data_IF_164923898192
#
_entry.id   IF_164923898192
#
_cell.length_a   1.000
_cell.length_b   1.000
_cell.length_c   1.000
_cell.angle_alpha   90.00
_cell.angle_beta   90.00
_cell.angle_gamma   90.00
#
_symmetry.space_group_name_H-M   'P 1'
#
loop_
_entity.id
_entity.type
_entity.pdbx_description
1 polymer ?
#
# COMPACT_ATOMS: atom_id res chain seq x y z
N UNK A 1 -12.75 -3.42 -9.54
CA UNK A 1 -13.07 -2.24 -8.45
C UNK A 1 -12.54 -0.92 -8.18
N UNK A 2 -13.46 0.21 -8.66
CA UNK A 2 -12.37 1.44 -7.77
C UNK A 2 -12.41 1.60 -6.53
N UNK A 3 -10.99 2.09 -5.87
CA UNK A 3 -10.98 3.04 -4.60
C UNK A 3 -11.86 3.82 -4.77
N UNK A 4 -12.72 4.12 -3.41
CA UNK A 4 -13.18 5.19 -3.18
C UNK A 4 -12.61 6.25 -1.88
N UNK A 5 -12.47 7.63 -2.05
CA UNK A 5 -12.19 8.01 -0.81
C UNK A 5 -12.17 7.47 0.64
N UNK A 6 -11.35 7.51 1.60
CA UNK A 6 -11.38 6.92 2.55
C UNK A 6 -11.09 5.41 2.68
N UNK A 7 -11.14 4.82 1.48
CA UNK A 7 -11.07 3.52 1.24
C UNK A 7 -9.68 2.59 1.62
N UNK A 8 -9.19 1.18 2.41
CA UNK A 8 -8.40 0.80 2.49
C UNK A 8 -8.16 0.00 1.92
N UNK A 9 -7.09 -0.18 1.32
CA UNK A 9 -6.80 -1.61 0.09
C UNK A 9 -5.80 -1.80 0.94
N UNK A 10 -5.18 -3.35 0.30
CA UNK A 10 -4.17 -3.97 0.43
C UNK A 10 -3.84 -4.23 -0.73
N UNK A 11 -2.41 -4.23 -1.16
CA UNK A 11 -1.97 -4.04 -2.41
C UNK A 11 -0.36 -4.54 -2.42
N UNK A 12 -0.35 -5.84 -3.55
CA UNK A 12 1.11 -6.35 -3.49
C UNK A 12 1.89 -5.06 -4.23
N UNK A 13 3.67 -4.96 -3.80
CA UNK A 13 4.53 -4.34 -4.36
C UNK A 13 5.48 -4.86 -3.75
N UNK A 14 6.53 -5.39 -5.08
CA UNK A 14 8.15 -5.61 -4.62
C UNK A 14 8.84 -4.13 -4.69
N UNK A 15 9.18 -3.77 -3.71
CA UNK A 15 9.95 -2.67 -3.46
C UNK A 15 11.28 -2.78 -4.55
N UNK A 16 11.70 -3.70 -4.32
CA UNK A 16 13.32 -3.68 -5.22
C UNK A 16 13.39 -3.57 -6.76
N UNK A 17 11.75 -4.23 -7.21
CA UNK A 17 11.51 -3.79 -8.65
C UNK A 17 11.30 -2.54 -8.92
N UNK A 18 10.18 -1.91 -8.06
CA UNK A 18 9.43 -0.52 -7.99
C UNK A 18 11.00 0.29 -7.94
N UNK A 19 11.73 0.00 -7.25
CA UNK A 19 12.99 1.01 -6.89
C UNK A 19 14.18 1.29 -6.83
N UNK A 20 14.17 0.02 -8.21
CA UNK A 20 15.42 -0.11 -8.93
C UNK A 20 16.11 0.64 -10.17
N UNK A 21 14.89 1.83 -10.43
CA UNK A 21 15.27 3.08 -11.29
C UNK A 21 15.73 4.09 -10.66
N UNK A 22 16.25 4.48 -9.11
CA UNK A 22 17.03 5.14 -8.13
C UNK A 22 18.36 4.51 -8.40
N UNK A 23 18.77 3.26 -8.50
CA UNK A 23 20.16 2.69 -8.51
C UNK A 23 20.79 3.44 -7.23
N UNK A 24 20.21 3.70 -6.21
CA UNK A 24 20.61 4.20 -4.81
C UNK A 24 20.94 2.56 -3.70
N UNK A 25 21.99 2.50 -3.61
CA UNK A 25 22.58 0.91 -2.62
C UNK A 25 21.92 1.25 -1.18
N UNK A 26 21.61 2.12 -0.72
CA UNK A 26 20.82 2.39 0.45
C UNK A 26 19.11 2.04 0.56
N UNK A 27 19.03 2.71 -0.54
CA UNK A 27 17.14 2.41 -0.93
C UNK A 27 17.19 0.82 -1.24
N UNK A 28 18.10 0.41 -1.90
CA UNK A 28 17.97 -1.36 -2.26
C UNK A 28 17.97 -1.90 -0.97
N UNK A 29 19.20 -1.70 -0.03
CA UNK A 29 19.58 -2.74 1.22
C UNK A 29 18.11 -2.26 2.19
N UNK A 30 17.25 -1.34 2.09
CA UNK A 30 16.72 -0.95 2.95
C UNK A 30 14.79 -1.77 2.31
N UNK A 31 15.22 -1.95 1.41
CA UNK A 31 13.81 -2.87 0.39
C UNK A 31 14.25 -3.78 0.65
N UNK A 32 15.27 -4.39 0.46
CA UNK A 32 15.32 -6.04 0.53
C UNK A 32 15.52 -6.48 2.36
N UNK A 33 15.33 -5.34 2.82
CA UNK A 33 14.72 -5.36 4.70
C UNK A 33 13.80 -5.34 5.04
N UNK A 34 12.81 -5.44 3.69
CA UNK A 34 11.30 -5.54 4.05
C UNK A 34 10.59 -6.89 3.98
N UNK A 35 10.38 -7.59 5.40
CA UNK A 35 9.58 -8.82 5.52
C UNK A 35 8.32 -9.21 4.30
N UNK A 36 7.88 -7.93 4.14
CA UNK A 36 6.41 -8.04 3.65
C UNK A 36 6.72 -7.48 2.12
N UNK A 37 5.68 -7.73 1.47
CA UNK A 37 5.59 -7.24 -0.04
C UNK A 37 3.80 -6.76 -0.12
N UNK A 38 2.69 -7.14 0.88
CA UNK A 38 1.85 -6.60 0.91
C UNK A 38 1.49 -5.59 2.06
N UNK A 39 1.03 -4.29 1.27
CA UNK A 39 0.41 -3.05 2.31
C UNK A 39 -0.85 -2.50 1.88
N UNK A 40 -0.95 -2.20 3.34
CA UNK A 40 -1.98 -1.18 3.94
C UNK A 40 -1.68 0.28 3.50
N UNK A 41 -2.11 1.05 2.43
CA UNK A 41 -2.63 2.33 2.25
C UNK A 41 -4.25 2.38 3.08
N UNK A 42 -4.33 4.00 2.97
CA UNK A 42 -5.67 4.29 2.81
C UNK A 42 -5.93 5.26 1.71
N UNK A 43 -6.68 5.51 0.63
CA UNK A 43 -6.99 5.91 -0.16
C UNK A 43 -6.93 7.73 -0.09
N UNK A 44 -5.95 8.35 -0.35
CA UNK A 44 -6.65 9.79 0.34
C UNK A 44 -7.30 11.05 -1.03
N UNK A 45 -6.87 10.10 -2.27
CA UNK A 45 -7.39 11.25 -3.38
C UNK A 45 -7.55 10.42 -4.44
N UNK A 46 -8.67 10.54 -5.26
CA UNK A 46 -8.75 9.97 -6.63
C UNK A 46 -8.28 11.08 -7.96
N UNK A 47 -6.92 10.68 -8.27
CA UNK A 47 -6.20 11.60 -8.67
C UNK A 47 -6.91 11.70 -10.44
N UNK A 48 -7.34 10.50 -11.09
CA UNK A 48 -8.18 10.77 -12.23
C UNK A 48 -9.31 10.51 -12.48
N UNK A 49 -10.26 10.34 -13.02
CA UNK A 49 -11.36 10.07 -13.53
C UNK A 49 -11.81 8.68 -13.99
N UNK A 50 -12.17 7.54 -13.65
CA UNK A 50 -12.47 6.45 -14.41
C UNK A 50 -13.16 6.62 -15.42
N UNK A 51 -12.96 6.90 -16.80
CA UNK A 51 -13.65 6.73 -17.92
C UNK A 51 -13.92 5.51 -18.66
N UNK A 52 -14.72 5.16 -19.28
CA UNK A 52 -14.75 4.16 -19.85
C UNK A 52 -13.24 4.36 -20.95
N UNK A 53 -12.64 2.41 -21.15
CA UNK A 53 -11.63 2.18 -21.62
C UNK A 53 -10.16 2.36 -21.45
N UNK A 54 -10.32 3.28 -20.12
CA UNK A 54 -9.14 3.47 -19.38
C UNK A 54 -8.69 2.17 -18.37
N UNK A 55 -7.39 1.46 -18.60
CA UNK A 55 -7.21 0.41 -18.46
C UNK A 55 -6.14 0.72 -16.46
N UNK A 56 -6.05 1.48 -16.28
CA UNK A 56 -5.31 2.55 -15.42
C UNK A 56 -5.98 3.84 -14.89
N UNK A 57 -5.80 3.41 -13.09
CA UNK A 57 -6.11 4.95 -12.59
C UNK A 57 -5.09 5.18 -11.51
N UNK A 58 -5.14 6.49 -11.29
CA UNK A 58 -4.13 7.31 -10.82
C UNK A 58 -4.72 7.68 -9.50
N UNK A 59 -4.21 7.35 -8.03
CA UNK A 59 -4.85 7.55 -6.76
C UNK A 59 -4.11 8.05 -6.13
N UNK A 60 -4.00 8.93 -5.34
CA UNK A 60 -2.71 9.33 -4.04
C UNK A 60 -2.77 8.41 -2.72
N UNK A 61 -2.45 7.98 -1.92
CA UNK A 61 -2.44 6.99 -1.16
C UNK A 61 -1.88 6.83 -0.17
N UNK A 62 -1.57 7.22 1.38
CA UNK A 62 -1.21 7.27 2.55
C UNK A 62 -0.69 5.81 3.20
N UNK A 63 0.32 5.49 3.35
CA UNK A 63 0.63 4.12 3.42
C UNK A 63 0.34 3.78 5.65
N UNK A 64 -0.02 3.20 6.10
CA UNK A 64 -0.14 3.27 7.10
C UNK A 64 0.19 2.14 8.53
N UNK A 65 1.11 0.97 7.32
CA UNK A 65 1.58 0.34 8.26
C UNK A 65 2.25 -0.50 7.94
N UNK A 66 3.55 -0.64 8.08
CA UNK A 66 4.96 -1.38 7.33
C UNK A 66 4.36 -2.94 6.93
N UNK A 67 3.02 -3.23 6.46
CA UNK A 67 2.61 -4.42 5.69
C UNK A 67 2.11 -5.59 6.59
N UNK A 68 1.30 -6.31 6.49
CA UNK A 68 0.83 -7.68 6.82
C UNK A 68 2.11 -8.59 6.98
N UNK A 69 2.10 -9.04 8.75
CA UNK A 69 3.01 -9.93 8.76
C UNK A 69 2.56 -11.60 8.04
N UNK A 70 3.44 -11.96 7.56
CA UNK A 70 3.35 -13.11 7.00
C UNK A 70 2.46 -14.23 7.10
N UNK A 71 1.89 -14.57 8.57
CA UNK A 71 1.17 -15.36 9.12
C UNK A 71 -0.09 -14.47 9.65
N UNK A 72 -0.72 -13.28 8.80
CA UNK A 72 -1.69 -12.60 9.27
C UNK A 72 -2.41 -12.42 8.11
N UNK A 73 -2.31 -13.05 6.91
CA UNK A 73 -3.00 -13.17 5.66
C UNK A 73 -4.70 -13.52 5.18
N UNK A 74 -4.98 -14.24 6.63
CA UNK A 74 -6.21 -14.78 6.97
C UNK A 74 -7.41 -13.97 7.63
N UNK A 75 -6.33 -13.05 8.41
CA UNK A 75 -7.36 -11.97 9.07
C UNK A 75 -7.45 -10.95 8.05
N UNK A 76 -8.74 -10.96 7.99
CA UNK A 76 -9.33 -10.17 7.28
C UNK A 76 -9.06 -8.99 7.70
N UNK A 77 -8.71 -8.14 6.79
CA UNK A 77 -8.55 -6.44 7.64
C UNK A 77 -9.69 -6.33 8.01
N UNK A 78 -10.31 -6.31 9.10
CA UNK A 78 -11.14 -6.24 10.18
C UNK A 78 -10.45 -4.61 10.83
N UNK A 79 -11.49 -4.05 11.37
CA UNK A 79 -12.06 -2.86 11.40
C UNK A 79 -10.80 -2.95 12.70
N UNK A 80 -10.73 -3.49 13.28
CA UNK A 80 -9.16 -3.17 14.31
C UNK A 80 -7.78 -2.66 14.08
N UNK A 81 -7.29 -3.10 12.20
CA UNK A 81 -6.31 -1.94 12.11
C UNK A 81 -6.25 -0.30 12.15
N UNK A 82 -8.23 -0.18 12.70
CA UNK A 82 -8.14 1.18 12.72
C UNK A 82 -7.99 1.73 13.82
N UNK A 83 -7.62 0.47 14.50
CA UNK A 83 -7.42 1.62 16.48
C UNK A 83 -5.78 1.06 16.51
N UNK A 84 -5.18 -0.06 15.87
CA UNK A 84 -3.63 0.41 15.96
C UNK A 84 -3.39 1.64 15.54
N UNK A 85 -3.57 1.74 14.15
CA UNK A 85 -3.08 2.89 13.15
C UNK A 85 -3.34 4.31 13.79
N UNK A 86 -4.65 4.39 14.69
CA UNK A 86 -4.76 5.54 15.93
C UNK A 86 -3.78 5.86 16.68
N UNK A 87 -3.23 4.37 17.78
CA UNK A 87 -2.54 4.56 18.46
C UNK A 87 -1.08 5.01 17.81
N UNK A 88 -0.48 5.01 17.26
CA UNK A 88 0.73 5.33 16.35
C UNK A 88 0.89 7.05 16.04
N UNK A 89 -0.08 7.90 16.12
CA UNK A 89 0.11 9.16 16.23
C UNK A 89 -0.13 9.80 17.64
#
# INVERSE_FOLDING_TARGET
MLPHFGEYIAFKLDPVASLKALNDPEVKKSCEALETETYVPCVTYLLSFPLPGVEYISVSMTLLSKGLPKDGLDRSITSDITEHALSMV
#
